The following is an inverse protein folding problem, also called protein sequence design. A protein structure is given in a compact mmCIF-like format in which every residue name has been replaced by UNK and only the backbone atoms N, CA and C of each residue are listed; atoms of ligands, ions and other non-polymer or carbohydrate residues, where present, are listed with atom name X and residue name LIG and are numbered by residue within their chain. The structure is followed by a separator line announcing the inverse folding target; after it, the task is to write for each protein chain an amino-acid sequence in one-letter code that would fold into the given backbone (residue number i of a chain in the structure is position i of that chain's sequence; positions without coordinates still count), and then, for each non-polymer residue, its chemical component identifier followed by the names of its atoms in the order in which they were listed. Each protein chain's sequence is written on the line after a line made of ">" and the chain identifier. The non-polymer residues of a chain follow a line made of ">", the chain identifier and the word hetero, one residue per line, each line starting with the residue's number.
data_IF_487739628057
#
_entry.id   IF_487739628057
#
_cell.length_a   1.000
_cell.length_b   1.000
_cell.length_c   1.000
_cell.angle_alpha   90.00
_cell.angle_beta   90.00
_cell.angle_gamma   90.00
#
_symmetry.space_group_name_H-M   'P 1'
#
loop_
_entity.id
_entity.type
_entity.pdbx_description
1 polymer ?
#
# COMPACT_ATOMS: atom_id res chain seq x y z
N UNK A 1 2.45 16.94 7.49
CA UNK A 1 2.18 16.13 8.75
C UNK A 1 1.03 16.46 9.50
N UNK A 2 0.54 18.15 9.43
CA UNK A 2 -0.93 18.48 10.34
C UNK A 2 -2.48 17.18 9.26
N UNK A 3 -2.24 17.22 8.14
CA UNK A 3 -3.53 16.54 7.70
C UNK A 3 -3.12 14.65 8.07
N UNK A 4 -2.13 14.61 8.02
CA UNK A 4 -1.84 12.84 8.94
C UNK A 4 -2.45 12.82 9.76
N UNK A 5 -2.39 14.03 10.98
CA UNK A 5 -2.79 13.45 12.40
C UNK A 5 -4.36 13.65 12.43
N UNK A 6 -4.87 14.29 11.75
CA UNK A 6 -6.50 14.55 11.04
C UNK A 6 -7.57 13.21 10.29
N UNK A 7 -6.60 12.51 9.64
CA UNK A 7 -7.30 11.14 9.21
C UNK A 7 -6.91 10.01 9.85
N UNK A 8 -8.41 9.22 9.68
CA UNK A 8 -7.86 8.34 10.22
C UNK A 8 -7.40 7.07 9.52
N UNK A 9 -6.13 6.26 9.88
CA UNK A 9 -5.31 5.38 9.41
C UNK A 9 -5.19 4.54 10.30
N UNK A 10 -5.28 2.96 9.71
CA UNK A 10 -5.12 1.94 10.07
C UNK A 10 -3.80 1.78 10.75
N UNK A 11 -3.72 1.43 12.17
CA UNK A 11 -3.12 1.53 12.87
C UNK A 11 -1.57 0.93 12.66
N UNK A 12 -1.51 -0.46 11.65
CA UNK A 12 -0.84 -0.98 11.08
C UNK A 12 0.14 -0.60 10.36
N UNK A 13 -1.00 0.05 9.50
CA UNK A 13 -0.04 0.62 8.38
C UNK A 13 0.40 2.54 8.88
N UNK A 14 0.07 3.12 9.94
CA UNK A 14 0.88 4.61 10.42
C UNK A 14 2.22 4.36 10.11
N UNK A 15 3.02 3.37 10.63
CA UNK A 15 4.22 3.44 10.33
C UNK A 15 4.85 3.28 8.71
N UNK A 16 3.74 2.58 7.71
CA UNK A 16 4.43 2.38 6.44
C UNK A 16 3.85 3.92 5.94
N UNK A 17 2.42 4.46 6.37
CA UNK A 17 2.49 6.37 5.68
C UNK A 17 3.55 6.99 6.40
N UNK A 18 3.68 6.52 7.89
CA UNK A 18 4.81 7.84 8.01
C UNK A 18 6.09 8.36 7.30
N UNK A 19 6.84 6.35 7.33
CA UNK A 19 7.59 6.50 6.21
C UNK A 19 7.98 6.80 4.84
N UNK A 20 6.60 6.64 4.14
CA UNK A 20 6.21 6.94 2.86
C UNK A 20 6.31 8.24 2.57
N UNK A 21 5.80 9.41 3.77
CA UNK A 21 5.50 10.93 3.66
C UNK A 21 6.80 11.61 4.14
N UNK A 22 7.66 10.84 4.58
CA UNK A 22 9.00 11.33 5.16
C UNK A 22 9.91 10.67 4.11
N UNK A 23 9.94 9.95 2.63
CA UNK A 23 10.54 10.14 1.43
C UNK A 23 11.60 8.90 2.51
N UNK A 24 11.30 8.29 3.52
CA UNK A 24 12.07 7.23 4.43
C UNK A 24 11.91 5.82 4.68
N UNK A 25 10.50 5.61 3.37
CA UNK A 25 10.28 4.03 3.45
C UNK A 25 11.76 3.20 3.77
N UNK A 26 11.50 2.35 4.39
CA UNK A 26 11.78 1.38 4.21
C UNK A 26 12.33 0.53 2.68
N UNK A 27 12.54 0.70 2.08
CA UNK A 27 13.28 0.12 0.76
C UNK A 27 14.26 -0.30 0.45
N UNK A 28 14.66 -1.15 -0.40
CA UNK A 28 16.27 -1.53 -0.31
C UNK A 28 17.30 -0.26 -0.42
N UNK A 29 17.03 0.55 -1.42
CA UNK A 29 17.84 1.64 -1.57
C UNK A 29 18.51 2.41 0.11
N UNK A 30 17.58 2.62 0.40
CA UNK A 30 17.72 3.37 2.29
C UNK A 30 18.32 2.45 2.85
N UNK A 31 17.62 0.82 3.12
CA UNK A 31 18.26 0.30 3.85
C UNK A 31 19.93 -0.42 3.29
N UNK A 32 20.39 -0.39 2.18
CA UNK A 32 22.09 -0.50 1.55
C UNK A 32 22.50 0.69 2.38
N UNK A 33 22.31 2.14 2.41
CA UNK A 33 23.19 2.68 2.70
C UNK A 33 22.66 3.15 4.12
N UNK A 34 21.89 2.73 5.06
CA UNK A 34 21.94 2.85 6.60
C UNK A 34 22.70 2.34 7.09
N UNK A 35 22.68 0.97 7.14
CA UNK A 35 22.51 -0.54 7.85
C UNK A 35 23.58 -1.44 7.16
N UNK A 36 23.58 -1.30 6.08
CA UNK A 36 24.81 -2.81 5.31
C UNK A 36 23.47 -4.26 5.54
N UNK A 37 22.46 -4.37 5.88
CA UNK A 37 21.85 -5.05 5.99
C UNK A 37 21.10 -5.86 4.79
N UNK A 38 21.35 -5.17 3.73
CA UNK A 38 21.57 -5.71 2.27
C UNK A 38 22.15 -5.29 1.48
N UNK A 39 22.45 -6.23 0.44
CA UNK A 39 23.75 -6.40 0.04
C UNK A 39 23.54 -5.44 -1.60
N UNK A 40 22.51 -4.80 -1.72
CA UNK A 40 22.23 -3.66 -2.84
C UNK A 40 20.74 -3.15 -3.13
N UNK A 41 20.81 -1.90 -3.05
CA UNK A 41 19.93 -0.97 -3.67
C UNK A 41 18.94 -1.45 -4.68
N UNK A 42 19.60 -2.53 -5.45
CA UNK A 42 18.89 -2.82 -6.74
C UNK A 42 17.62 -3.96 -5.81
N UNK A 43 16.14 -3.73 -6.67
CA UNK A 43 15.14 -4.64 -6.34
C UNK A 43 15.40 -6.62 -7.25
N UNK A 44 15.93 -7.34 -5.91
CA UNK A 44 16.24 -8.56 -6.03
C UNK A 44 15.67 -9.21 -7.61
N UNK A 45 14.71 -8.78 -8.06
CA UNK A 45 13.33 -9.37 -8.95
C UNK A 45 13.35 -8.90 -10.20
N UNK A 46 14.26 -7.36 -9.97
CA UNK A 46 14.13 -6.91 -11.58
C UNK A 46 15.61 -6.16 -11.73
N UNK A 47 16.00 -6.43 -10.70
CA UNK A 47 17.53 -5.78 -10.85
C UNK A 47 17.40 -3.94 -11.15
N UNK A 48 16.63 -3.31 -10.79
CA UNK A 48 16.63 -1.98 -11.20
C UNK A 48 16.56 -1.41 -9.63
N UNK A 49 16.70 0.09 -9.44
CA UNK A 49 16.81 0.28 -8.10
C UNK A 49 15.42 1.03 -7.64
N UNK A 50 15.34 0.00 -6.21
CA UNK A 50 14.39 0.02 -5.50
C UNK A 50 13.47 0.97 -4.94
N UNK A 51 12.93 2.20 -5.07
CA UNK A 51 11.83 3.04 -5.07
C UNK A 51 10.64 2.75 -4.27
N UNK A 52 10.83 3.48 -3.60
CA UNK A 52 9.05 3.45 -2.62
C UNK A 52 7.96 2.83 -3.57
N UNK A 53 7.73 3.77 -4.40
CA UNK A 53 7.04 3.61 -5.67
C UNK A 53 7.13 2.48 -6.37
N UNK A 54 7.82 1.69 -6.69
CA UNK A 54 8.37 0.34 -6.95
C UNK A 54 8.00 -0.49 -6.19
N UNK A 55 8.73 -0.63 -5.31
CA UNK A 55 8.51 -1.60 -3.69
C UNK A 55 6.76 -1.47 -3.26
N UNK A 56 6.18 -0.54 -3.51
CA UNK A 56 4.27 -0.80 -3.43
C UNK A 56 3.73 -0.98 -4.37
N UNK A 57 4.00 -0.28 -5.96
CA UNK A 57 2.94 -0.49 -6.46
C UNK A 57 3.33 -0.72 -8.08
N UNK A 58 5.02 -0.52 -8.53
CA UNK A 58 4.73 -1.14 -10.00
C UNK A 58 5.45 -2.65 -10.00
N UNK A 59 5.90 -3.42 -9.19
CA UNK A 59 6.22 -4.66 -8.80
C UNK A 59 4.63 -5.80 -9.71
N UNK A 60 5.13 -6.59 -10.68
CA UNK A 60 4.30 -7.41 -11.31
C UNK A 60 2.90 -7.78 -10.55
N UNK A 61 2.98 -8.63 -9.36
CA UNK A 61 2.32 -9.11 -8.30
C UNK A 61 1.33 -7.45 -7.85
N UNK A 62 2.39 -6.91 -7.51
CA UNK A 62 1.41 -5.83 -6.49
C UNK A 62 0.61 -4.74 -7.34
N UNK A 63 1.13 -4.56 -8.73
CA UNK A 63 0.18 -3.97 -9.62
C UNK A 63 -0.94 -4.66 -9.89
N UNK A 64 -1.23 -6.46 -9.93
CA UNK A 64 -2.51 -7.03 -9.94
C UNK A 64 -3.27 -6.62 -8.34
N UNK A 65 -2.48 -6.88 -7.60
CA UNK A 65 -3.14 -6.61 -6.11
C UNK A 65 -3.71 -5.23 -5.88
N UNK A 66 -2.84 -4.12 -6.18
CA UNK A 66 -3.96 -2.76 -6.44
C UNK A 66 -4.96 -2.86 -7.27
N UNK A 67 -4.88 -3.15 -8.63
CA UNK A 67 -5.75 -3.18 -9.55
C UNK A 67 -6.72 -4.09 -9.08
N UNK A 68 -6.75 -5.17 -8.58
CA UNK A 68 -7.82 -5.99 -8.11
C UNK A 68 -8.46 -5.18 -7.08
N UNK A 69 -7.77 -5.25 -5.79
CA UNK A 69 -8.57 -3.92 -5.01
C UNK A 69 -9.53 -2.61 -5.73
N UNK A 70 -8.49 -2.21 -6.63
CA UNK A 70 -9.24 -0.55 -6.75
C UNK A 70 -10.71 -1.18 -7.54
N UNK A 71 -10.88 -1.48 -8.53
CA UNK A 71 -11.74 -2.32 -9.27
C UNK A 71 -12.76 -2.91 -8.27
N UNK A 72 -12.69 -3.58 -7.17
CA UNK A 72 -13.51 -4.17 -6.39
C UNK A 72 -14.00 -2.86 -5.90
N UNK A 73 -13.30 -2.14 -5.30
CA UNK A 73 -13.56 -0.84 -4.34
C UNK A 73 -14.28 0.37 -4.93
N UNK A 74 -13.58 0.92 -5.78
CA UNK A 74 -13.97 2.51 -6.47
C UNK A 74 -14.54 2.19 -7.86
N UNK A 75 -15.48 2.93 -7.90
CA UNK A 75 -16.13 2.91 -8.65
C UNK A 75 -15.32 4.11 -9.98
N UNK A 76 -14.73 4.94 -9.92
CA UNK A 76 -13.33 5.70 -10.98
C UNK A 76 -12.41 5.28 -11.19
N UNK A 77 -12.28 3.59 -10.82
CA UNK A 77 -10.63 3.33 -10.67
C UNK A 77 -9.94 3.41 -12.08
N UNK A 78 -11.05 3.22 -13.18
CA UNK A 78 -10.46 3.42 -14.56
C UNK A 78 -10.08 4.80 -15.01
N UNK A 79 -10.05 5.95 -13.98
CA UNK A 79 -9.57 7.43 -14.19
C UNK A 79 -8.40 7.98 -14.01
N UNK A 80 -7.74 6.87 -13.44
CA UNK A 80 -6.29 7.41 -12.82
C UNK A 80 -4.80 5.90 -13.11
N UNK A 81 -4.12 6.79 -12.65
CA UNK A 81 -2.59 5.15 -12.64
C UNK A 81 -2.56 5.10 -11.57
N UNK A 82 -1.99 3.96 -11.09
CA UNK A 82 -1.29 3.56 -10.05
C UNK A 82 -0.15 4.33 -9.92
N UNK A 83 0.88 5.30 -10.86
CA UNK A 83 2.09 6.34 -10.37
C UNK A 83 0.49 7.73 -9.86
N UNK A 84 -0.33 8.01 -10.43
CA UNK A 84 -0.79 8.61 -9.77
C UNK A 84 -1.73 8.72 -8.68
N UNK A 85 -2.16 7.22 -8.21
CA UNK A 85 -2.61 7.11 -7.08
C UNK A 85 -0.97 7.31 -5.67
N UNK A 86 0.00 6.48 -6.49
CA UNK A 86 0.97 7.00 -5.53
C UNK A 86 1.70 8.55 -5.37
N UNK A 87 1.52 9.53 -6.04
CA UNK A 87 1.60 11.05 -6.08
C UNK A 87 0.48 11.27 -4.89
N UNK A 88 -0.82 10.48 -5.36
CA UNK A 88 -2.06 11.56 -4.19
C UNK A 88 -1.72 11.24 -2.77
N UNK A 89 -1.26 9.64 -3.01
CA UNK A 89 -0.79 9.01 -1.35
C UNK A 89 0.31 9.75 -0.95
N UNK A 90 1.24 10.13 -1.87
CA UNK A 90 2.74 10.53 -1.13
C UNK A 90 2.39 12.62 -0.80
N UNK A 91 1.21 12.82 -1.00
CA UNK A 91 0.61 14.17 -0.85
C UNK A 91 -0.81 14.44 0.42
N UNK A 92 -1.31 12.92 0.45
CA UNK A 92 -2.50 13.11 1.12
C UNK A 92 -3.90 13.16 0.28
N UNK A 93 -3.57 13.37 -0.48
CA UNK A 93 -4.86 13.69 -1.70
C UNK A 93 -5.93 12.75 -2.04
N UNK A 94 -6.70 12.60 -1.09
CA UNK A 94 -6.94 10.97 -0.96
C UNK A 94 -8.92 11.44 -1.55
N UNK A 95 -8.88 12.43 -2.02
CA UNK A 95 -10.77 12.92 -1.36
C UNK A 95 -11.18 12.30 -3.00
N UNK A 96 -10.74 12.71 -3.88
CA UNK A 96 -11.20 12.30 -5.59
C UNK A 96 -11.62 11.00 -5.84
N UNK A 97 -11.25 9.88 -4.71
CA UNK A 97 -11.50 8.50 -4.64
C UNK A 97 -13.06 7.79 -4.69
N UNK A 98 -13.96 7.89 -5.24
CA UNK A 98 -15.39 6.94 -4.81
C UNK A 98 -15.47 6.09 -5.35
N UNK A 99 -16.48 5.66 -3.59
CA UNK A 99 -16.50 3.66 -3.56
C UNK A 99 -17.85 3.78 -4.33
N UNK A 100 -17.53 2.30 -4.80
CA UNK A 100 -18.67 1.88 -5.12
C UNK A 100 -19.97 1.67 -3.98
N UNK A 101 -21.19 2.07 -4.51
CA UNK A 101 -22.44 2.39 -3.41
C UNK A 101 -22.86 0.79 -2.47
N UNK A 102 -22.01 -0.47 -3.02
CA UNK A 102 -22.18 -1.32 -1.31
C UNK A 102 -20.99 -1.59 -0.62
N UNK A 103 -20.30 -0.38 -0.79
CA UNK A 103 -19.40 -0.36 0.37
C UNK A 103 -19.25 1.04 1.04
N UNK A 104 -20.34 1.54 2.09
CA UNK A 104 -20.64 2.80 2.69
C UNK A 104 -19.46 2.99 3.84
N UNK A 105 -18.69 2.68 4.26
CA UNK A 105 -18.50 2.47 5.58
C UNK A 105 -16.71 2.69 5.80
N UNK A 106 -16.21 2.30 4.66
CA UNK A 106 -15.10 2.43 4.72
C UNK A 106 -14.25 3.86 3.51
N UNK A 107 -13.27 4.93 4.58
CA UNK A 107 -13.06 5.50 4.05
C UNK A 107 -11.76 5.30 3.06
N UNK A 108 -11.60 6.28 2.27
CA UNK A 108 -10.52 6.30 1.23
C UNK A 108 -8.84 5.90 2.29
N UNK A 109 -8.61 6.78 2.99
CA UNK A 109 -7.18 6.82 3.86
C UNK A 109 -7.34 5.00 4.46
N UNK A 110 -8.65 4.62 4.80
CA UNK A 110 -8.44 2.86 5.41
C UNK A 110 -8.13 1.79 4.38
N UNK A 111 -8.93 1.98 2.94
CA UNK A 111 -8.84 1.54 2.23
C UNK A 111 -7.31 1.07 2.05
N UNK A 112 -6.41 2.49 1.14
CA UNK A 112 -5.63 2.92 1.05
C UNK A 112 -4.25 2.15 1.75
N UNK A 113 -4.64 2.58 3.31
CA UNK A 113 -3.80 1.84 4.23
C UNK A 113 -3.29 0.29 4.36
N UNK A 114 -4.56 -0.01 4.65
CA UNK A 114 -4.79 -1.49 4.99
C UNK A 114 -4.09 -2.28 3.47
N UNK A 115 -4.26 -1.43 2.18
CA UNK A 115 -4.21 -2.63 1.02
C UNK A 115 -2.19 -2.48 1.01
N UNK A 116 -2.03 -1.00 0.79
CA UNK A 116 -0.11 -0.79 1.32
C UNK A 116 0.46 -1.41 2.30
N UNK A 117 -0.04 -1.56 3.17
CA UNK A 117 0.35 -2.14 4.72
C UNK A 117 0.65 -4.06 4.16
N UNK A 118 -0.21 -4.74 3.50
CA UNK A 118 -0.75 -6.17 2.97
C UNK A 118 0.67 -6.41 1.93
N UNK A 119 0.65 -5.04 1.04
CA UNK A 119 1.91 -4.93 0.13
C UNK A 119 2.96 -5.06 0.63
N UNK A 120 3.16 -3.85 1.75
CA UNK A 120 5.07 -3.95 2.62
C UNK A 120 4.71 -4.78 2.81
N UNK A 121 4.05 -5.79 4.07
CA UNK A 121 4.28 -6.40 4.59
C UNK A 121 4.49 -7.82 3.75
N UNK A 122 4.27 -8.04 2.51
CA UNK A 122 4.53 -8.99 1.74
C UNK A 122 5.70 -8.74 1.18
N UNK A 123 6.41 -8.01 0.88
CA UNK A 123 7.26 -7.75 0.10
C UNK A 123 8.29 -8.03 0.97
N UNK A 124 8.10 -7.12 2.37
CA UNK A 124 9.45 -8.11 3.59
C UNK A 124 9.43 -9.90 4.15
N UNK A 125 8.08 -10.17 3.45
CA UNK A 125 8.38 -11.54 4.10
C UNK A 125 9.09 -12.45 2.47
N UNK A 126 9.05 -11.29 1.68
CA UNK A 126 9.20 -12.37 0.15
C UNK A 126 10.98 -12.52 0.79
N UNK A 127 11.78 -10.77 1.24
CA UNK A 127 13.09 -10.74 1.26
C UNK A 127 13.50 -11.90 2.42
N UNK A 128 12.98 -11.62 3.60
CA UNK A 128 13.60 -12.28 4.88
C UNK A 128 12.96 -13.69 4.96
N UNK A 129 12.09 -13.97 4.61
CA UNK A 129 11.58 -14.92 4.76
C UNK A 129 11.50 -16.39 3.14
N UNK A 130 12.20 -15.55 2.42
CA UNK A 130 11.64 -16.49 0.98
C UNK A 130 10.30 -16.07 0.28
N UNK A 131 9.42 -16.00 0.97
CA UNK A 131 7.98 -16.33 0.42
C UNK A 131 7.41 -15.01 -0.38
N UNK A 132 6.98 -16.07 -1.60
CA UNK A 132 6.83 -15.39 -2.74
C UNK A 132 5.30 -14.20 -2.47
N UNK A 133 5.35 -13.56 -2.93
CA UNK A 133 3.90 -12.66 -3.07
C UNK A 133 3.18 -13.35 -4.02
N UNK A 134 1.92 -14.21 -3.48
CA UNK A 134 0.72 -14.25 -4.13
C UNK A 134 -0.79 -13.66 -3.85
N UNK A 135 -1.43 -13.84 -5.10
CA UNK A 135 -2.53 -12.70 -4.66
C UNK A 135 -3.33 -13.67 -3.74
N UNK A 136 -3.25 -14.54 -4.09
CA UNK A 136 -4.24 -15.84 -3.00
C UNK A 136 -3.96 -16.35 -1.72
N UNK A 137 -2.92 -15.28 -1.26
CA UNK A 137 -2.71 -15.05 -0.02
C UNK A 137 -2.62 -13.65 0.62
N UNK A 138 -2.61 -12.74 -0.50
CA UNK A 138 -3.08 -11.38 0.00
C UNK A 138 -3.99 -10.63 -0.33
N UNK A 139 -5.00 -10.99 -1.49
CA UNK A 139 -6.15 -11.14 -1.33
C UNK A 139 -7.18 -11.02 -0.15
N UNK A 140 -6.72 -11.85 0.26
CA UNK A 140 -8.18 -12.48 1.21
C UNK A 140 -7.63 -11.50 2.82
N UNK A 141 -6.38 -11.54 3.01
CA UNK A 141 -6.15 -10.82 4.28
C UNK A 141 -6.12 -8.88 3.94
N UNK A 142 -6.83 -8.62 3.36
CA UNK A 142 -6.93 -7.61 2.62
C UNK A 142 -8.18 -7.28 2.47
N UNK A 143 -9.28 -8.21 2.28
CA UNK A 143 -10.70 -8.10 2.23
C UNK A 143 -11.37 -8.48 3.59
N UNK A 144 -10.36 -9.48 3.90
CA UNK A 144 -10.90 -9.44 5.92
C UNK A 144 -10.68 -8.22 6.44
N UNK A 145 -9.60 -7.57 6.61
CA UNK A 145 -9.93 -6.43 7.08
C UNK A 145 -10.23 -5.39 7.07
N UNK A 146 -10.93 -5.09 5.69
CA UNK A 146 -11.59 -3.76 5.00
C UNK A 146 -12.82 -4.27 5.79
N UNK A 147 -13.05 -5.45 5.62
CA UNK A 147 -14.70 -5.91 5.97
C UNK A 147 -14.72 -6.16 7.64
N UNK A 148 -13.84 -6.56 8.31
CA UNK A 148 -13.80 -6.47 9.77
C UNK A 148 -13.50 -4.50 10.27
N UNK A 149 -13.26 -4.08 9.12
CA UNK A 149 -13.55 -2.43 9.71
C UNK A 149 -14.72 -1.80 9.36
N UNK A 150 -15.48 -2.25 8.11
CA UNK A 150 -16.97 -2.02 7.67
C UNK A 150 -17.59 -2.49 8.72
N UNK A 151 -17.41 -3.11 9.60
CA UNK A 151 -18.90 -3.44 10.91
C UNK A 151 -18.78 -3.01 12.05
N UNK A 152 -17.45 -2.08 12.09
CA UNK A 152 -17.62 -1.32 13.35
C UNK A 152 -17.73 0.02 12.98
N UNK A 153 -18.68 0.75 12.40
CA UNK A 153 -19.27 1.75 12.84
C UNK A 153 -20.73 1.32 12.81
N UNK A 154 -21.44 0.10 12.53
CA UNK A 154 -22.41 0.12 12.52
C UNK A 154 -23.46 -0.35 14.18
N UNK A 155 -22.32 0.29 15.48
CA UNK A 155 -22.99 0.92 16.44
C UNK A 155 -23.24 2.34 16.99
#
# INVERSE_FOLDING_TARGET
>A
MAKFHSKSYDPSARNVWYRLLQRKLSDRATLSQTLGFVDSDLCFLCNQWETAERMLFLYLHKKDIWLTILDTYLLNFRSFTLRWLYHDMSMIALDSYLFRPSMPNISNSNLLSITMYHIWKAHWRQYFDSAPIRLTGVLPSIHKDLQMRNKHYCL
#
